data_IF_192158847769
#
_entry.id   IF_192158847769
#
_cell.length_a   1.000
_cell.length_b   1.000
_cell.length_c   1.000
_cell.angle_alpha   90.00
_cell.angle_beta   90.00
_cell.angle_gamma   90.00
#
_symmetry.space_group_name_H-M   'P 1'
#
loop_
_entity.id
_entity.type
_entity.pdbx_description
1 polymer ?
2 water ?
#
# COMPACT_ATOMS: atom_id res chain seq x y z
N UNK A 1 31.17 -30.08 -5.30
CA UNK A 1 31.90 -30.30 -6.59
C UNK A 1 32.77 -29.07 -6.93
N UNK A 2 33.92 -29.31 -7.54
CA UNK A 2 34.70 -28.22 -8.12
C UNK A 2 33.98 -27.71 -9.39
N UNK A 3 34.22 -26.44 -9.78
CA UNK A 3 33.51 -25.83 -10.92
C UNK A 3 33.69 -26.58 -12.23
N UNK A 4 34.80 -27.29 -12.35
CA UNK A 4 35.08 -28.09 -13.52
C UNK A 4 34.16 -29.29 -13.81
N UNK A 5 33.84 -30.09 -12.80
CA UNK A 5 32.55 -30.75 -12.65
C UNK A 5 31.24 -30.02 -12.80
N UNK A 6 31.04 -29.08 -11.90
CA UNK A 6 29.78 -28.37 -11.79
C UNK A 6 29.34 -27.71 -13.09
N UNK A 7 30.31 -27.07 -13.75
CA UNK A 7 30.05 -26.32 -14.98
C UNK A 7 30.61 -26.97 -16.25
N UNK A 8 30.70 -28.29 -16.24
CA UNK A 8 31.35 -29.04 -17.32
C UNK A 8 30.76 -28.71 -18.69
N UNK A 9 29.45 -28.87 -18.83
CA UNK A 9 28.81 -28.69 -20.13
C UNK A 9 28.83 -27.23 -20.59
N UNK A 10 28.75 -26.29 -19.66
CA UNK A 10 28.77 -24.87 -20.02
C UNK A 10 30.20 -24.38 -20.31
N UNK A 11 31.20 -24.94 -19.64
CA UNK A 11 32.60 -24.67 -19.98
C UNK A 11 32.93 -25.13 -21.41
N UNK A 12 32.39 -26.30 -21.79
CA UNK A 12 32.61 -26.79 -23.12
C UNK A 12 32.02 -25.85 -24.16
N UNK A 13 30.77 -25.45 -23.97
CA UNK A 13 30.09 -24.51 -24.87
C UNK A 13 30.86 -23.18 -25.00
N UNK A 14 31.33 -22.64 -23.88
CA UNK A 14 32.13 -21.41 -23.87
C UNK A 14 33.44 -21.53 -24.63
N UNK A 15 34.14 -22.63 -24.39
CA UNK A 15 35.39 -22.94 -25.09
C UNK A 15 35.22 -23.15 -26.58
N UNK A 16 34.15 -23.87 -26.94
CA UNK A 16 33.78 -24.09 -28.33
C UNK A 16 33.47 -22.79 -29.06
N UNK A 17 33.15 -21.75 -28.29
CA UNK A 17 32.86 -20.43 -28.84
C UNK A 17 34.04 -19.46 -28.74
N UNK A 18 35.19 -19.95 -28.30
CA UNK A 18 36.42 -19.16 -28.30
C UNK A 18 36.75 -18.50 -26.98
N UNK A 19 36.03 -18.86 -25.93
CA UNK A 19 36.27 -18.30 -24.61
C UNK A 19 36.99 -19.30 -23.74
N UNK A 20 38.31 -19.13 -23.66
CA UNK A 20 39.21 -20.13 -23.10
C UNK A 20 39.64 -19.87 -21.66
N UNK A 21 39.64 -18.62 -21.21
CA UNK A 21 40.08 -18.27 -19.85
C UNK A 21 39.14 -18.89 -18.82
N UNK A 22 39.66 -19.86 -18.06
CA UNK A 22 38.88 -20.64 -17.10
C UNK A 22 38.35 -19.79 -15.94
N UNK A 23 39.21 -18.96 -15.36
CA UNK A 23 38.82 -18.10 -14.24
C UNK A 23 37.68 -17.15 -14.64
N UNK A 24 37.81 -16.53 -15.82
CA UNK A 24 36.78 -15.62 -16.33
C UNK A 24 35.52 -16.37 -16.64
N UNK A 25 35.65 -17.55 -17.25
CA UNK A 25 34.48 -18.37 -17.55
C UNK A 25 33.69 -18.75 -16.30
N UNK A 26 34.39 -19.17 -15.26
CA UNK A 26 33.78 -19.60 -13.99
C UNK A 26 33.13 -18.42 -13.27
N UNK A 27 33.84 -17.30 -13.20
CA UNK A 27 33.32 -16.07 -12.63
C UNK A 27 32.02 -15.65 -13.30
N UNK A 28 32.00 -15.69 -14.63
CA UNK A 28 30.83 -15.30 -15.42
C UNK A 28 29.64 -16.26 -15.20
N UNK A 29 29.95 -17.55 -15.15
CA UNK A 29 28.94 -18.57 -14.88
C UNK A 29 28.33 -18.52 -13.48
N UNK A 30 29.11 -18.12 -12.49
CA UNK A 30 28.60 -17.98 -11.14
C UNK A 30 27.60 -16.82 -11.03
N UNK A 31 27.91 -15.72 -11.73
CA UNK A 31 27.01 -14.56 -11.77
C UNK A 31 25.73 -14.83 -12.57
N UNK A 32 25.79 -15.76 -13.51
CA UNK A 32 24.66 -16.11 -14.36
C UNK A 32 23.87 -17.30 -13.82
N UNK A 33 24.35 -17.88 -12.72
CA UNK A 33 23.73 -19.08 -12.13
C UNK A 33 23.94 -20.36 -12.92
N UNK A 34 24.98 -20.38 -13.76
CA UNK A 34 25.22 -21.51 -14.65
C UNK A 34 24.56 -21.40 -16.03
N UNK A 35 24.01 -20.24 -16.34
CA UNK A 35 23.45 -19.96 -17.67
C UNK A 35 24.57 -19.52 -18.63
N UNK A 36 24.71 -20.24 -19.75
CA UNK A 36 25.71 -19.93 -20.78
C UNK A 36 25.41 -18.60 -21.47
N UNK A 37 24.14 -18.38 -21.80
CA UNK A 37 23.71 -17.14 -22.45
C UNK A 37 24.11 -15.92 -21.64
N UNK A 38 23.91 -15.98 -20.32
CA UNK A 38 24.27 -14.88 -19.42
C UNK A 38 25.76 -14.73 -19.26
N UNK A 39 26.45 -15.86 -19.07
CA UNK A 39 27.92 -15.87 -19.02
C UNK A 39 28.51 -15.24 -20.28
N UNK A 40 28.00 -15.64 -21.44
CA UNK A 40 28.43 -15.07 -22.73
C UNK A 40 28.26 -13.57 -22.80
N UNK A 41 27.14 -13.06 -22.28
CA UNK A 41 26.92 -11.62 -22.22
C UNK A 41 27.98 -10.93 -21.37
N UNK A 42 28.28 -11.50 -20.20
CA UNK A 42 29.30 -10.94 -19.30
C UNK A 42 30.67 -10.95 -19.95
N UNK A 43 30.98 -12.04 -20.62
CA UNK A 43 32.29 -12.22 -21.26
C UNK A 43 32.49 -11.25 -22.44
N UNK A 44 31.41 -10.90 -23.13
CA UNK A 44 31.48 -9.93 -24.24
C UNK A 44 31.42 -8.49 -23.77
N UNK A 45 30.65 -8.23 -22.72
CA UNK A 45 30.52 -6.88 -22.15
C UNK A 45 31.58 -6.61 -21.08
N UNK A 46 32.21 -5.44 -21.16
CA UNK A 46 33.41 -5.16 -20.34
C UNK A 46 34.67 -5.85 -20.87
N UNK B 2 28.21 -13.78 -0.89
CA UNK B 2 27.96 -15.02 -1.69
C UNK B 2 26.58 -15.09 -2.37
N UNK B 3 26.09 -13.96 -2.94
CA UNK B 3 24.81 -14.00 -3.65
C UNK B 3 24.78 -14.97 -4.85
N UNK B 4 25.94 -15.25 -5.44
CA UNK B 4 26.07 -16.25 -6.49
C UNK B 4 25.62 -17.64 -6.03
N UNK B 5 26.10 -18.07 -4.88
CA UNK B 5 25.58 -19.27 -4.23
C UNK B 5 24.16 -19.11 -3.72
N UNK B 6 23.93 -18.05 -2.96
CA UNK B 6 22.63 -17.83 -2.32
C UNK B 6 21.48 -17.75 -3.29
N UNK B 7 21.68 -17.06 -4.41
CA UNK B 7 20.62 -16.87 -5.42
C UNK B 7 20.84 -17.67 -6.71
N UNK B 8 21.54 -18.79 -6.61
CA UNK B 8 21.96 -19.56 -7.80
C UNK B 8 20.79 -19.88 -8.73
N UNK B 9 19.76 -20.52 -8.19
CA UNK B 9 18.63 -20.97 -9.01
C UNK B 9 17.83 -19.82 -9.60
N UNK B 10 17.71 -18.74 -8.84
CA UNK B 10 16.98 -17.55 -9.27
C UNK B 10 17.75 -16.77 -10.33
N UNK B 11 19.06 -16.73 -10.21
CA UNK B 11 19.91 -16.08 -11.22
C UNK B 11 19.86 -16.80 -12.53
N UNK B 12 19.78 -18.12 -12.47
CA UNK B 12 19.63 -18.95 -13.67
C UNK B 12 18.32 -18.63 -14.39
N UNK B 13 17.23 -18.60 -13.63
CA UNK B 13 15.90 -18.29 -14.18
C UNK B 13 15.89 -16.91 -14.84
N UNK B 14 16.42 -15.91 -14.14
CA UNK B 14 16.47 -14.55 -14.67
C UNK B 14 17.30 -14.45 -15.95
N UNK B 15 18.46 -15.10 -15.97
CA UNK B 15 19.35 -15.12 -17.14
C UNK B 15 18.75 -15.87 -18.32
N UNK B 16 18.05 -16.97 -18.04
CA UNK B 16 17.31 -17.70 -19.08
C UNK B 16 16.15 -16.91 -19.68
N UNK B 17 15.70 -15.87 -18.97
CA UNK B 17 14.66 -14.96 -19.45
C UNK B 17 15.22 -13.68 -20.07
N UNK B 18 16.54 -13.59 -20.19
CA UNK B 18 17.18 -12.47 -20.88
C UNK B 18 17.68 -11.36 -19.97
N UNK B 19 17.64 -11.58 -18.66
CA UNK B 19 18.13 -10.60 -17.69
C UNK B 19 19.54 -10.97 -17.23
N UNK B 20 20.53 -10.31 -17.83
CA UNK B 20 21.95 -10.69 -17.69
C UNK B 20 22.75 -9.89 -16.67
N UNK B 21 22.29 -8.66 -16.36
CA UNK B 21 23.01 -7.78 -15.44
C UNK B 21 22.96 -8.33 -14.02
N UNK B 22 24.13 -8.78 -13.53
CA UNK B 22 24.26 -9.41 -12.20
C UNK B 22 23.91 -8.48 -11.05
N UNK B 23 24.47 -7.28 -11.08
CA UNK B 23 24.23 -6.29 -10.03
C UNK B 23 22.74 -5.96 -9.90
N UNK B 24 22.09 -5.76 -11.05
CA UNK B 24 20.64 -5.47 -11.09
C UNK B 24 19.84 -6.66 -10.61
N UNK B 25 20.23 -7.86 -11.04
CA UNK B 25 19.54 -9.08 -10.65
C UNK B 25 19.58 -9.32 -9.16
N UNK B 26 20.74 -9.10 -8.56
CA UNK B 26 20.95 -9.29 -7.14
C UNK B 26 20.22 -8.22 -6.30
N UNK B 27 20.31 -6.98 -6.74
CA UNK B 27 19.55 -5.89 -6.14
C UNK B 27 18.05 -6.20 -6.11
N UNK B 28 17.53 -6.63 -7.24
CA UNK B 28 16.12 -6.98 -7.39
C UNK B 28 15.70 -8.15 -6.49
N UNK B 29 16.53 -9.19 -6.43
CA UNK B 29 16.26 -10.37 -5.59
C UNK B 29 16.33 -10.10 -4.10
N UNK B 30 17.17 -9.16 -3.70
CA UNK B 30 17.26 -8.77 -2.31
C UNK B 30 16.02 -8.03 -1.83
N UNK B 31 15.47 -7.20 -2.71
CA UNK B 31 14.21 -6.52 -2.46
C UNK B 31 13.01 -7.44 -2.43
N UNK B 32 13.09 -8.53 -3.19
CA UNK B 32 11.98 -9.49 -3.31
C UNK B 32 12.11 -10.64 -2.33
N UNK B 33 13.20 -10.65 -1.54
CA UNK B 33 13.48 -11.75 -0.61
C UNK B 33 13.92 -13.05 -1.28
N UNK B 34 14.40 -12.95 -2.51
CA UNK B 34 14.75 -14.14 -3.30
C UNK B 34 13.62 -14.71 -4.15
N UNK B 35 12.53 -13.94 -4.29
CA UNK B 35 11.43 -14.32 -5.18
C UNK B 35 11.73 -13.84 -6.60
N UNK B 36 11.72 -14.77 -7.54
CA UNK B 36 11.97 -14.46 -8.96
C UNK B 36 10.84 -13.60 -9.55
N UNK B 37 9.61 -13.94 -9.21
CA UNK B 37 8.45 -13.18 -9.66
C UNK B 37 8.56 -11.71 -9.30
N UNK B 38 8.91 -11.44 -8.05
CA UNK B 38 9.10 -10.08 -7.57
C UNK B 38 10.30 -9.37 -8.18
N UNK B 39 11.41 -10.10 -8.30
CA UNK B 39 12.61 -9.59 -8.98
C UNK B 39 12.30 -9.20 -10.41
N UNK B 40 11.60 -10.08 -11.13
CA UNK B 40 11.15 -9.81 -12.50
C UNK B 40 10.33 -8.54 -12.62
N UNK B 41 9.43 -8.33 -11.67
CA UNK B 41 8.60 -7.12 -11.62
C UNK B 41 9.47 -5.86 -11.50
N UNK B 42 10.45 -5.90 -10.58
CA UNK B 42 11.41 -4.81 -10.39
C UNK B 42 12.25 -4.55 -11.64
N UNK B 43 12.68 -5.62 -12.30
CA UNK B 43 13.53 -5.50 -13.48
C UNK B 43 12.79 -4.89 -14.66
N UNK B 44 11.51 -5.20 -14.77
CA UNK B 44 10.67 -4.69 -15.86
C UNK B 44 10.17 -3.26 -15.58
N UNK B 45 9.86 -2.98 -14.32
CA UNK B 45 9.34 -1.67 -13.90
C UNK B 45 10.42 -0.70 -13.42
N UNK C 1 18.15 0.27 10.13
CA UNK C 1 18.21 -1.23 10.02
C UNK C 1 18.32 -1.73 8.58
N UNK C 2 18.63 -3.02 8.47
CA UNK C 2 18.90 -3.68 7.20
C UNK C 2 17.72 -4.58 6.88
N UNK C 3 16.70 -4.03 6.22
CA UNK C 3 15.49 -4.81 6.08
C UNK C 3 15.52 -5.98 5.10
N UNK C 4 16.35 -5.91 4.06
CA UNK C 4 16.46 -6.99 3.09
C UNK C 4 16.92 -8.30 3.77
N UNK C 5 17.94 -8.20 4.60
CA UNK C 5 18.35 -9.31 5.44
C UNK C 5 17.37 -9.57 6.58
N UNK C 6 17.02 -8.53 7.32
CA UNK C 6 16.18 -8.73 8.51
C UNK C 6 14.79 -9.31 8.19
N UNK C 7 14.18 -8.86 7.10
CA UNK C 7 12.82 -9.36 6.74
C UNK C 7 12.81 -10.25 5.50
N UNK C 8 13.91 -10.99 5.30
CA UNK C 8 14.10 -11.79 4.08
C UNK C 8 12.95 -12.77 3.85
N UNK C 9 12.66 -13.60 4.83
CA UNK C 9 11.64 -14.63 4.69
C UNK C 9 10.22 -14.04 4.53
N UNK C 10 9.97 -12.91 5.19
CA UNK C 10 8.68 -12.23 5.10
C UNK C 10 8.49 -11.51 3.75
N UNK C 11 9.56 -10.94 3.22
CA UNK C 11 9.55 -10.31 1.90
C UNK C 11 9.28 -11.34 0.81
N UNK C 12 9.85 -12.53 0.98
CA UNK C 12 9.60 -13.63 0.03
C UNK C 12 8.13 -14.01 0.02
N UNK C 13 7.56 -14.21 1.21
CA UNK C 13 6.13 -14.51 1.35
C UNK C 13 5.27 -13.47 0.65
N UNK C 14 5.52 -12.22 0.96
CA UNK C 14 4.74 -11.13 0.41
C UNK C 14 4.81 -11.09 -1.12
N UNK C 15 6.02 -11.25 -1.65
CA UNK C 15 6.24 -11.27 -3.10
C UNK C 15 5.61 -12.45 -3.81
N UNK C 16 5.67 -13.61 -3.17
CA UNK C 16 5.00 -14.80 -3.67
C UNK C 16 3.48 -14.65 -3.68
N UNK C 17 2.96 -13.69 -2.90
CA UNK C 17 1.52 -13.39 -2.89
C UNK C 17 1.16 -12.18 -3.75
N UNK C 18 2.11 -11.66 -4.51
CA UNK C 18 1.87 -10.59 -5.47
C UNK C 18 2.17 -9.20 -4.97
N UNK C 19 2.73 -9.09 -3.79
CA UNK C 19 3.08 -7.77 -3.23
C UNK C 19 4.55 -7.48 -3.47
N UNK C 20 4.80 -6.68 -4.51
CA UNK C 20 6.15 -6.46 -5.03
C UNK C 20 6.84 -5.15 -4.59
N UNK C 21 6.06 -4.15 -4.18
CA UNK C 21 6.62 -2.86 -3.76
C UNK C 21 7.39 -3.02 -2.47
N UNK C 22 8.71 -2.87 -2.57
CA UNK C 22 9.63 -3.02 -1.45
C UNK C 22 9.39 -2.05 -0.31
N UNK C 23 9.30 -0.77 -0.66
CA UNK C 23 9.10 0.29 0.31
C UNK C 23 7.82 0.10 1.13
N UNK C 24 6.74 -0.27 0.44
CA UNK C 24 5.47 -0.57 1.08
C UNK C 24 5.53 -1.82 1.92
N UNK C 25 6.21 -2.84 1.41
CA UNK C 25 6.35 -4.09 2.18
C UNK C 25 7.11 -3.87 3.48
N UNK C 26 8.19 -3.13 3.41
CA UNK C 26 9.03 -2.86 4.57
C UNK C 26 8.30 -1.98 5.59
N UNK C 27 7.65 -0.93 5.11
CA UNK C 27 6.81 -0.08 5.95
C UNK C 27 5.78 -0.90 6.72
N UNK C 28 5.09 -1.77 5.99
CA UNK C 28 4.04 -2.62 6.57
C UNK C 28 4.60 -3.60 7.59
N UNK C 29 5.74 -4.19 7.28
CA UNK C 29 6.43 -5.15 8.20
C UNK C 29 6.98 -4.49 9.49
N UNK C 30 7.39 -3.23 9.38
CA UNK C 30 7.83 -2.48 10.56
C UNK C 30 6.68 -2.21 11.53
N UNK C 31 5.50 -1.91 10.98
CA UNK C 31 4.29 -1.68 11.77
C UNK C 31 3.77 -2.95 12.41
N UNK C 32 4.01 -4.08 11.76
CA UNK C 32 3.54 -5.38 12.22
C UNK C 32 4.58 -6.12 13.07
N UNK C 33 5.75 -5.51 13.23
CA UNK C 33 6.85 -6.13 13.99
C UNK C 33 7.53 -7.28 13.27
N UNK C 34 7.33 -7.37 11.96
CA UNK C 34 7.82 -8.50 11.17
C UNK C 34 6.82 -9.65 10.98
N UNK C 35 5.56 -9.42 11.35
CA UNK C 35 4.46 -10.36 11.13
C UNK C 35 3.94 -10.20 9.71
N UNK C 36 3.94 -11.30 8.94
CA UNK C 36 3.43 -11.30 7.56
C UNK C 36 1.91 -11.06 7.55
N UNK C 37 1.20 -11.73 8.46
CA UNK C 37 -0.25 -11.59 8.58
C UNK C 37 -0.69 -10.12 8.79
N UNK C 38 0.01 -9.42 9.69
CA UNK C 38 -0.24 -8.02 9.95
C UNK C 38 0.13 -7.13 8.78
N UNK C 39 1.29 -7.38 8.19
CA UNK C 39 1.74 -6.68 6.99
C UNK C 39 0.74 -6.81 5.86
N UNK C 40 0.28 -8.04 5.62
CA UNK C 40 -0.75 -8.32 4.62
C UNK C 40 -2.03 -7.50 4.83
N UNK C 41 -2.45 -7.41 6.08
CA UNK C 41 -3.61 -6.63 6.47
C UNK C 41 -3.43 -5.15 6.08
N UNK C 42 -2.26 -4.60 6.41
CA UNK C 42 -1.91 -3.21 6.05
C UNK C 42 -1.92 -3.00 4.55
N UNK C 43 -1.32 -3.94 3.82
CA UNK C 43 -1.16 -3.84 2.37
C UNK C 43 -2.51 -3.89 1.65
N UNK C 44 -3.44 -4.65 2.20
CA UNK C 44 -4.77 -4.78 1.62
C UNK C 44 -5.70 -3.62 2.03
N UNK C 45 -5.55 -3.16 3.27
CA UNK C 45 -6.38 -2.07 3.79
C UNK C 45 -5.71 -0.71 3.57
N UNK C 46 -6.52 0.31 3.32
CA UNK C 46 -5.99 1.63 2.97
C UNK C 46 -5.09 1.60 1.75
N UNK D 2 11.25 5.97 18.53
CA UNK D 2 10.55 5.23 17.44
C UNK D 2 10.04 3.86 17.96
N UNK D 3 8.70 3.72 18.10
CA UNK D 3 8.07 2.52 18.69
C UNK D 3 8.17 1.25 17.83
N UNK D 4 8.29 1.43 16.51
CA UNK D 4 8.50 0.30 15.58
C UNK D 4 9.77 -0.48 15.92
N UNK D 5 10.86 0.24 16.12
CA UNK D 5 12.10 -0.34 16.66
C UNK D 5 11.94 -0.80 18.09
N UNK D 6 11.50 0.11 18.95
CA UNK D 6 11.45 -0.14 20.39
C UNK D 6 10.59 -1.34 20.74
N UNK D 7 9.44 -1.47 20.08
CA UNK D 7 8.48 -2.53 20.40
C UNK D 7 8.38 -3.60 19.33
N UNK D 8 9.47 -3.81 18.59
CA UNK D 8 9.50 -4.71 17.44
C UNK D 8 8.98 -6.10 17.75
N UNK D 9 9.59 -6.77 18.73
CA UNK D 9 9.20 -8.15 19.03
C UNK D 9 7.79 -8.26 19.63
N UNK D 10 7.38 -7.25 20.39
CA UNK D 10 6.02 -7.22 20.98
C UNK D 10 4.94 -6.98 19.92
N UNK D 11 5.24 -6.11 18.96
CA UNK D 11 4.34 -5.84 17.85
C UNK D 11 4.13 -7.09 17.01
N UNK D 12 5.20 -7.86 16.83
CA UNK D 12 5.13 -9.11 16.09
C UNK D 12 4.20 -10.10 16.80
N UNK D 13 4.38 -10.25 18.10
CA UNK D 13 3.53 -11.13 18.91
C UNK D 13 2.06 -10.74 18.82
N UNK D 14 1.80 -9.45 18.96
CA UNK D 14 0.43 -8.93 18.90
C UNK D 14 -0.23 -9.18 17.54
N UNK D 15 0.53 -8.92 16.47
CA UNK D 15 0.04 -9.12 15.11
C UNK D 15 -0.19 -10.59 14.77
N UNK D 16 0.70 -11.45 15.27
CA UNK D 16 0.55 -12.90 15.12
C UNK D 16 -0.70 -13.42 15.80
N UNK D 17 -1.18 -12.67 16.79
CA UNK D 17 -2.39 -13.04 17.53
C UNK D 17 -3.64 -12.33 17.02
N UNK D 18 -3.52 -11.61 15.91
CA UNK D 18 -4.66 -10.98 15.25
C UNK D 18 -4.91 -9.52 15.60
N UNK D 19 -3.98 -8.90 16.33
CA UNK D 19 -4.10 -7.49 16.72
C UNK D 19 -3.25 -6.63 15.81
N UNK D 20 -3.89 -6.04 14.81
CA UNK D 20 -3.19 -5.38 13.69
C UNK D 20 -3.13 -3.84 13.79
N UNK D 21 -4.00 -3.22 14.57
CA UNK D 21 -4.03 -1.75 14.71
C UNK D 21 -2.76 -1.27 15.44
N UNK D 22 -1.90 -0.58 14.71
CA UNK D 22 -0.60 -0.11 15.21
C UNK D 22 -0.74 0.90 16.36
N UNK D 23 -1.58 1.91 16.14
CA UNK D 23 -1.79 2.94 17.15
C UNK D 23 -2.29 2.37 18.47
N UNK D 24 -3.26 1.46 18.39
CA UNK D 24 -3.79 0.77 19.57
C UNK D 24 -2.76 -0.14 20.22
N UNK D 25 -2.00 -0.85 19.40
CA UNK D 25 -0.94 -1.73 19.90
C UNK D 25 0.12 -0.95 20.68
N UNK D 26 0.56 0.17 20.12
CA UNK D 26 1.61 0.99 20.75
C UNK D 26 1.10 1.65 22.02
N UNK D 27 -0.12 2.20 21.97
CA UNK D 27 -0.78 2.75 23.15
C UNK D 27 -0.83 1.74 24.29
N UNK D 28 -1.28 0.52 23.97
CA UNK D 28 -1.40 -0.57 24.94
C UNK D 28 -0.04 -0.96 25.53
N UNK D 29 0.99 -1.01 24.67
CA UNK D 29 2.34 -1.37 25.10
C UNK D 29 3.00 -0.29 25.97
N UNK D 30 2.69 0.97 25.72
CA UNK D 30 3.20 2.05 26.55
C UNK D 30 2.64 1.99 27.98
N UNK D 31 1.36 1.65 28.08
CA UNK D 31 0.67 1.50 29.37
C UNK D 31 1.15 0.28 30.15
N UNK D 32 1.63 -0.72 29.41
CA UNK D 32 2.09 -2.00 29.95
C UNK D 32 3.59 -2.01 30.20
N UNK D 33 4.28 -0.94 29.78
CA UNK D 33 5.72 -0.85 29.86
C UNK D 33 6.46 -1.74 28.87
N UNK D 34 5.78 -2.15 27.82
CA UNK D 34 6.34 -3.09 26.85
C UNK D 34 6.09 -4.55 27.17
N UNK D 35 5.20 -4.84 28.12
CA UNK D 35 4.77 -6.21 28.38
C UNK D 35 3.60 -6.58 27.44
N UNK D 36 3.77 -7.67 26.71
CA UNK D 36 2.76 -8.16 25.75
C UNK D 36 1.52 -8.66 26.46
N UNK D 37 1.71 -9.37 27.58
CA UNK D 37 0.63 -9.86 28.40
C UNK D 37 -0.31 -8.73 28.86
N UNK D 38 0.27 -7.63 29.34
CA UNK D 38 -0.50 -6.47 29.76
C UNK D 38 -1.16 -5.76 28.61
N UNK D 39 -0.42 -5.59 27.52
CA UNK D 39 -0.96 -4.99 26.29
C UNK D 39 -2.16 -5.79 25.79
N UNK D 40 -2.02 -7.12 25.76
CA UNK D 40 -3.12 -8.03 25.37
C UNK D 40 -4.37 -7.85 26.22
N UNK D 41 -4.18 -7.69 27.52
CA UNK D 41 -5.26 -7.45 28.44
C UNK D 41 -6.02 -6.14 28.10
N UNK D 42 -5.27 -5.09 27.84
CA UNK D 42 -5.83 -3.79 27.45
C UNK D 42 -6.60 -3.90 26.13
N UNK D 43 -6.02 -4.60 25.17
CA UNK D 43 -6.61 -4.75 23.85
C UNK D 43 -7.93 -5.52 23.86
N UNK D 44 -8.02 -6.50 24.76
CA UNK D 44 -9.22 -7.32 24.90
C UNK D 44 -10.29 -6.64 25.76
N UNK D 45 -9.86 -5.92 26.79
CA UNK D 45 -10.77 -5.25 27.73
C UNK D 45 -10.73 -3.73 27.57
N UNK D 46 -11.04 -3.02 28.65
CA UNK D 46 -10.55 -1.65 28.86
C UNK D 46 -9.27 -1.67 29.69
N UNK E 2 -35.07 -9.74 -12.08
CA UNK E 2 -35.37 -9.08 -13.38
C UNK E 2 -35.59 -7.60 -13.16
N UNK E 3 -35.60 -6.80 -14.25
CA UNK E 3 -36.11 -5.45 -14.12
C UNK E 3 -37.60 -5.35 -13.72
N UNK E 4 -38.40 -6.38 -13.99
CA UNK E 4 -39.80 -6.42 -13.58
C UNK E 4 -39.93 -6.38 -12.05
N UNK E 5 -39.16 -7.21 -11.35
CA UNK E 5 -39.03 -7.12 -9.89
C UNK E 5 -38.31 -5.83 -9.47
N UNK E 6 -37.13 -5.59 -10.04
CA UNK E 6 -36.28 -4.49 -9.61
C UNK E 6 -36.96 -3.12 -9.75
N UNK E 7 -37.68 -2.93 -10.85
CA UNK E 7 -38.32 -1.64 -11.14
C UNK E 7 -39.87 -1.69 -11.03
N UNK E 8 -40.38 -2.56 -10.17
CA UNK E 8 -41.82 -2.80 -10.06
C UNK E 8 -42.64 -1.54 -9.80
N UNK E 9 -42.28 -0.80 -8.76
CA UNK E 9 -43.03 0.37 -8.35
C UNK E 9 -42.94 1.49 -9.38
N UNK E 10 -41.77 1.62 -10.01
CA UNK E 10 -41.56 2.64 -11.05
C UNK E 10 -42.29 2.31 -12.35
N UNK E 11 -42.31 1.02 -12.69
CA UNK E 11 -43.04 0.58 -13.89
C UNK E 11 -44.53 0.86 -13.73
N UNK E 12 -45.05 0.66 -12.52
CA UNK E 12 -46.44 0.93 -12.23
C UNK E 12 -46.78 2.41 -12.43
N UNK E 13 -45.95 3.27 -11.86
CA UNK E 13 -46.09 4.71 -11.98
C UNK E 13 -46.10 5.14 -13.45
N UNK E 14 -45.12 4.65 -14.22
CA UNK E 14 -44.99 4.98 -15.64
C UNK E 14 -46.20 4.53 -16.45
N UNK E 15 -46.68 3.33 -16.19
CA UNK E 15 -47.83 2.77 -16.88
C UNK E 15 -49.15 3.47 -16.50
N UNK E 16 -49.27 3.85 -15.24
CA UNK E 16 -50.40 4.67 -14.76
C UNK E 16 -50.42 6.04 -15.43
N UNK E 17 -49.28 6.48 -15.96
CA UNK E 17 -49.16 7.77 -16.65
C UNK E 17 -49.19 7.63 -18.17
N UNK E 18 -49.48 6.42 -18.66
CA UNK E 18 -49.69 6.20 -20.09
C UNK E 18 -48.47 5.70 -20.85
N UNK E 19 -47.40 5.36 -20.13
CA UNK E 19 -46.17 4.84 -20.74
C UNK E 19 -46.13 3.32 -20.58
N UNK E 20 -46.49 2.62 -21.66
CA UNK E 20 -46.74 1.18 -21.66
C UNK E 20 -45.60 0.32 -22.21
N UNK E 21 -44.75 0.90 -23.06
CA UNK E 21 -43.67 0.16 -23.70
C UNK E 21 -42.61 -0.25 -22.66
N UNK E 22 -42.56 -1.54 -22.36
CA UNK E 22 -41.69 -2.09 -21.32
C UNK E 22 -40.20 -1.87 -21.59
N UNK E 23 -39.76 -2.17 -22.81
CA UNK E 23 -38.37 -2.02 -23.19
C UNK E 23 -37.90 -0.58 -23.04
N UNK E 24 -38.71 0.34 -23.53
CA UNK E 24 -38.45 1.76 -23.39
C UNK E 24 -38.43 2.21 -21.94
N UNK E 25 -39.41 1.73 -21.17
CA UNK E 25 -39.50 2.07 -19.74
C UNK E 25 -38.25 1.64 -18.98
N UNK E 26 -37.82 0.41 -19.21
CA UNK E 26 -36.65 -0.15 -18.53
C UNK E 26 -35.38 0.58 -18.96
N UNK E 27 -35.22 0.80 -20.27
CA UNK E 27 -34.10 1.56 -20.79
C UNK E 27 -34.00 2.94 -20.11
N UNK E 28 -35.13 3.64 -20.04
CA UNK E 28 -35.20 4.97 -19.42
C UNK E 28 -34.89 4.97 -17.94
N UNK E 29 -35.35 3.93 -17.23
CA UNK E 29 -35.08 3.75 -15.80
C UNK E 29 -33.64 3.39 -15.47
N UNK E 30 -32.99 2.67 -16.37
CA UNK E 30 -31.58 2.30 -16.19
C UNK E 30 -30.69 3.53 -16.30
N UNK E 31 -31.02 4.41 -17.23
CA UNK E 31 -30.30 5.67 -17.40
C UNK E 31 -30.54 6.65 -16.26
N UNK E 32 -31.68 6.50 -15.57
CA UNK E 32 -32.06 7.46 -14.53
C UNK E 32 -31.74 6.90 -13.18
N UNK E 33 -31.20 5.68 -13.13
CA UNK E 33 -30.88 5.01 -11.86
C UNK E 33 -32.04 4.41 -11.09
N UNK E 34 -33.18 4.33 -11.75
CA UNK E 34 -34.42 3.94 -11.03
C UNK E 34 -35.28 5.12 -10.60
N UNK E 35 -34.98 6.33 -11.10
CA UNK E 35 -35.77 7.54 -10.83
C UNK E 35 -36.86 7.70 -11.87
N UNK E 36 -38.10 7.74 -11.40
CA UNK E 36 -39.27 7.89 -12.28
C UNK E 36 -39.28 9.26 -12.98
N UNK E 37 -38.91 10.31 -12.24
CA UNK E 37 -38.80 11.66 -12.79
C UNK E 37 -37.87 11.73 -13.99
N UNK E 38 -36.70 11.12 -13.85
CA UNK E 38 -35.70 11.09 -14.93
C UNK E 38 -36.16 10.25 -16.10
N UNK E 39 -36.68 9.07 -15.76
CA UNK E 39 -37.24 8.17 -16.77
C UNK E 39 -38.28 8.88 -17.57
N UNK E 40 -39.21 9.55 -16.89
CA UNK E 40 -40.25 10.36 -17.56
C UNK E 40 -39.69 11.40 -18.49
N UNK E 41 -38.62 12.06 -18.08
CA UNK E 41 -37.96 13.08 -18.93
C UNK E 41 -37.44 12.46 -20.23
N UNK E 42 -36.80 11.32 -20.09
CA UNK E 42 -36.26 10.59 -21.23
C UNK E 42 -37.36 10.12 -22.17
N UNK E 43 -38.45 9.62 -21.60
CA UNK E 43 -39.56 9.12 -22.40
C UNK E 43 -40.26 10.24 -23.15
N UNK E 44 -40.30 11.44 -22.57
CA UNK E 44 -40.94 12.59 -23.25
C UNK E 44 -40.01 13.26 -24.28
N UNK E 45 -38.72 13.30 -23.94
CA UNK E 45 -37.69 13.91 -24.78
C UNK E 45 -37.09 12.93 -25.80
N UNK F 2 -23.48 0.22 -17.37
CA UNK F 2 -22.20 0.14 -16.58
C UNK F 2 -21.21 1.16 -17.15
N UNK F 3 -21.41 2.48 -16.91
CA UNK F 3 -21.81 3.48 -15.89
C UNK F 3 -23.20 3.39 -15.27
N UNK F 4 -24.16 2.86 -16.03
CA UNK F 4 -25.53 2.66 -15.53
C UNK F 4 -25.53 1.78 -14.27
N UNK F 5 -24.82 0.66 -14.32
CA UNK F 5 -24.58 -0.18 -13.15
C UNK F 5 -23.65 0.50 -12.14
N UNK F 6 -22.50 0.98 -12.61
CA UNK F 6 -21.48 1.55 -11.74
C UNK F 6 -21.97 2.75 -10.92
N UNK F 7 -22.73 3.63 -11.56
CA UNK F 7 -23.23 4.85 -10.92
C UNK F 7 -24.74 4.82 -10.65
N UNK F 8 -25.31 3.64 -10.43
CA UNK F 8 -26.76 3.48 -10.32
C UNK F 8 -27.38 4.37 -9.25
N UNK F 9 -26.86 4.27 -8.03
CA UNK F 9 -27.41 4.99 -6.89
C UNK F 9 -27.25 6.50 -7.05
N UNK F 10 -26.12 6.92 -7.62
CA UNK F 10 -25.81 8.33 -7.84
C UNK F 10 -26.67 8.93 -8.94
N UNK F 11 -26.93 8.15 -9.99
CA UNK F 11 -27.80 8.59 -11.07
C UNK F 11 -29.23 8.81 -10.57
N UNK F 12 -29.66 7.92 -9.67
CA UNK F 12 -30.96 7.99 -9.04
C UNK F 12 -31.14 9.30 -8.28
N UNK F 13 -30.15 9.62 -7.46
CA UNK F 13 -30.14 10.85 -6.69
C UNK F 13 -30.16 12.09 -7.58
N UNK F 14 -29.31 12.11 -8.61
CA UNK F 14 -29.24 13.23 -9.54
C UNK F 14 -30.56 13.44 -10.28
N UNK F 15 -31.17 12.35 -10.75
CA UNK F 15 -32.45 12.42 -11.46
C UNK F 15 -33.62 12.85 -10.57
N UNK F 16 -33.62 12.37 -9.32
CA UNK F 16 -34.57 12.80 -8.30
C UNK F 16 -34.45 14.29 -7.97
N UNK F 17 -33.29 14.88 -8.26
CA UNK F 17 -33.05 16.30 -8.05
C UNK F 17 -33.23 17.12 -9.32
N UNK F 18 -33.72 16.49 -10.39
CA UNK F 18 -34.04 17.20 -11.64
C UNK F 18 -32.94 17.24 -12.68
N UNK F 19 -31.89 16.46 -12.47
CA UNK F 19 -30.77 16.38 -13.42
C UNK F 19 -30.88 15.10 -14.24
N UNK F 20 -31.45 15.23 -15.44
CA UNK F 20 -31.86 14.09 -16.28
C UNK F 20 -30.88 13.71 -17.41
N UNK F 21 -30.05 14.62 -17.87
CA UNK F 21 -29.13 14.34 -18.98
C UNK F 21 -28.06 13.34 -18.56
N UNK F 22 -28.15 12.14 -19.11
CA UNK F 22 -27.30 10.99 -18.74
C UNK F 22 -25.82 11.24 -19.00
N UNK F 23 -25.50 11.74 -20.18
CA UNK F 23 -24.12 11.99 -20.57
C UNK F 23 -23.46 13.00 -19.63
N UNK F 24 -24.19 14.08 -19.33
CA UNK F 24 -23.69 15.11 -18.43
C UNK F 24 -23.57 14.58 -17.00
N UNK F 25 -24.53 13.77 -16.57
CA UNK F 25 -24.47 13.16 -15.24
C UNK F 25 -23.26 12.25 -15.08
N UNK F 26 -23.01 11.41 -16.08
CA UNK F 26 -21.89 10.47 -16.04
C UNK F 26 -20.55 11.20 -16.11
N UNK F 27 -20.45 12.19 -17.01
CA UNK F 27 -19.26 13.05 -17.09
C UNK F 27 -18.93 13.70 -15.74
N UNK F 28 -19.96 14.26 -15.10
CA UNK F 28 -19.80 14.93 -13.80
C UNK F 28 -19.35 13.95 -12.71
N UNK F 29 -19.93 12.75 -12.73
CA UNK F 29 -19.62 11.72 -11.75
C UNK F 29 -18.21 11.15 -11.89
N UNK F 30 -17.72 11.09 -13.12
CA UNK F 30 -16.37 10.61 -13.38
C UNK F 30 -15.33 11.61 -12.85
N UNK F 31 -15.61 12.90 -13.00
CA UNK F 31 -14.74 13.96 -12.47
C UNK F 31 -14.77 14.05 -10.94
N UNK F 32 -15.88 13.63 -10.32
CA UNK F 32 -16.05 13.69 -8.87
C UNK F 32 -15.70 12.37 -8.20
N UNK F 33 -15.34 11.36 -8.99
CA UNK F 33 -15.02 10.02 -8.46
C UNK F 33 -16.22 9.22 -8.01
N UNK F 34 -17.41 9.59 -8.50
CA UNK F 34 -18.67 8.99 -8.05
C UNK F 34 -19.32 9.68 -6.85
N UNK F 35 -18.83 10.87 -6.51
CA UNK F 35 -19.42 11.69 -5.45
C UNK F 35 -20.57 12.53 -6.02
N UNK F 36 -21.76 12.36 -5.44
CA UNK F 36 -22.95 13.09 -5.89
C UNK F 36 -22.81 14.60 -5.59
N UNK F 37 -22.28 14.93 -4.41
CA UNK F 37 -22.04 16.32 -4.02
C UNK F 37 -21.20 17.06 -5.06
N UNK F 38 -20.10 16.42 -5.47
CA UNK F 38 -19.18 16.98 -6.44
C UNK F 38 -19.81 17.07 -7.82
N UNK F 39 -20.48 15.99 -8.23
CA UNK F 39 -21.20 15.95 -9.49
C UNK F 39 -22.25 17.09 -9.56
N UNK F 40 -23.01 17.25 -8.49
CA UNK F 40 -23.99 18.34 -8.39
C UNK F 40 -23.38 19.74 -8.54
N UNK F 41 -22.20 19.93 -7.95
CA UNK F 41 -21.47 21.19 -8.09
C UNK F 41 -21.11 21.46 -9.55
N UNK F 42 -20.60 20.44 -10.24
CA UNK F 42 -20.23 20.57 -11.65
C UNK F 42 -21.46 20.81 -12.53
N UNK F 43 -22.56 20.15 -12.23
CA UNK F 43 -23.80 20.30 -13.01
C UNK F 43 -24.41 21.70 -12.85
N UNK F 44 -24.26 22.30 -11.67
CA UNK F 44 -24.77 23.63 -11.40
C UNK F 44 -23.82 24.74 -11.88
N UNK F 45 -22.52 24.50 -11.79
CA UNK F 45 -21.50 25.47 -12.19
C UNK F 45 -20.97 25.25 -13.62
N UNK G 2 -5.30 8.00 -17.26
CA UNK G 2 -6.58 8.75 -17.07
C UNK G 2 -6.78 9.10 -15.59
N UNK G 3 -6.71 10.40 -15.22
CA UNK G 3 -6.73 10.73 -13.79
C UNK G 3 -8.07 10.41 -13.09
N UNK G 4 -9.16 10.49 -13.85
CA UNK G 4 -10.49 10.14 -13.35
C UNK G 4 -10.55 8.69 -12.89
N UNK G 5 -10.04 7.79 -13.71
CA UNK G 5 -9.82 6.40 -13.29
C UNK G 5 -8.74 6.27 -12.22
N UNK G 6 -7.56 6.81 -12.52
CA UNK G 6 -6.39 6.61 -11.67
C UNK G 6 -6.61 7.10 -10.25
N UNK G 7 -7.26 8.25 -10.11
CA UNK G 7 -7.48 8.88 -8.80
C UNK G 7 -8.94 8.83 -8.35
N UNK G 8 -9.68 7.81 -8.80
CA UNK G 8 -11.12 7.70 -8.53
C UNK G 8 -11.48 7.83 -7.05
N UNK G 9 -10.87 6.98 -6.23
CA UNK G 9 -11.20 6.92 -4.80
C UNK G 9 -10.79 8.19 -4.07
N UNK G 10 -9.67 8.79 -4.49
CA UNK G 10 -9.17 10.01 -3.87
C UNK G 10 -10.00 11.23 -4.25
N UNK G 11 -10.44 11.28 -5.50
CA UNK G 11 -11.32 12.35 -5.98
C UNK G 11 -12.66 12.33 -5.24
N UNK G 12 -13.16 11.13 -4.96
CA UNK G 12 -14.39 10.96 -4.19
C UNK G 12 -14.25 11.52 -2.78
N UNK G 13 -13.15 11.17 -2.12
CA UNK G 13 -12.86 11.67 -0.77
C UNK G 13 -12.79 13.19 -0.75
N UNK G 14 -12.03 13.76 -1.69
CA UNK G 14 -11.86 15.20 -1.78
C UNK G 14 -13.20 15.92 -2.01
N UNK G 15 -14.01 15.39 -2.91
CA UNK G 15 -15.32 15.97 -3.23
C UNK G 15 -16.32 15.87 -2.08
N UNK G 16 -16.27 14.75 -1.37
CA UNK G 16 -17.07 14.55 -0.17
C UNK G 16 -16.66 15.51 0.96
N UNK G 17 -15.45 16.07 0.88
CA UNK G 17 -14.95 17.03 1.84
C UNK G 17 -15.09 18.49 1.38
N UNK G 18 -15.73 18.68 0.22
CA UNK G 18 -16.04 20.03 -0.28
C UNK G 18 -15.08 20.59 -1.31
N UNK G 19 -14.15 19.76 -1.76
CA UNK G 19 -13.15 20.17 -2.74
C UNK G 19 -13.55 19.66 -4.11
N UNK G 20 -14.20 20.53 -4.90
CA UNK G 20 -14.87 20.17 -6.16
C UNK G 20 -14.08 20.48 -7.43
N UNK G 21 -13.12 21.41 -7.38
CA UNK G 21 -12.33 21.77 -8.58
C UNK G 21 -11.46 20.60 -9.00
N UNK G 22 -11.79 20.02 -10.16
CA UNK G 22 -11.12 18.82 -10.69
C UNK G 22 -9.65 19.07 -10.99
N UNK G 23 -9.36 20.14 -11.72
CA UNK G 23 -8.00 20.48 -12.12
C UNK G 23 -7.11 20.68 -10.89
N UNK G 24 -7.62 21.39 -9.89
CA UNK G 24 -6.85 21.61 -8.65
C UNK G 24 -6.69 20.33 -7.86
N UNK G 25 -7.74 19.50 -7.83
CA UNK G 25 -7.70 18.20 -7.16
C UNK G 25 -6.63 17.28 -7.76
N UNK G 26 -6.61 17.21 -9.09
CA UNK G 26 -5.65 16.35 -9.80
C UNK G 26 -4.21 16.86 -9.64
N UNK G 27 -4.02 18.17 -9.80
CA UNK G 27 -2.74 18.81 -9.57
C UNK G 27 -2.19 18.48 -8.19
N UNK G 28 -3.03 18.61 -7.17
CA UNK G 28 -2.65 18.34 -5.78
C UNK G 28 -2.31 16.87 -5.55
N UNK G 29 -3.08 15.99 -6.16
CA UNK G 29 -2.86 14.55 -6.06
C UNK G 29 -1.58 14.07 -6.75
N UNK G 30 -1.21 14.72 -7.84
CA UNK G 30 0.02 14.41 -8.56
C UNK G 30 1.25 14.76 -7.72
N UNK G 31 1.17 15.90 -7.03
CA UNK G 31 2.25 16.33 -6.14
C UNK G 31 2.38 15.47 -4.90
N UNK G 32 1.27 14.86 -4.49
CA UNK G 32 1.22 14.04 -3.27
C UNK G 32 1.42 12.57 -3.59
N UNK G 33 1.54 12.23 -4.86
CA UNK G 33 1.67 10.84 -5.29
C UNK G 33 0.40 10.02 -5.19
N UNK G 34 -0.75 10.71 -5.12
CA UNK G 34 -2.03 10.05 -4.91
C UNK G 34 -2.45 9.94 -3.45
N UNK G 35 -1.74 10.64 -2.56
CA UNK G 35 -2.12 10.70 -1.14
C UNK G 35 -3.16 11.80 -0.94
N UNK G 36 -4.29 11.43 -0.33
CA UNK G 36 -5.38 12.36 -0.03
C UNK G 36 -4.97 13.38 1.03
N UNK G 37 -4.29 12.90 2.08
CA UNK G 37 -3.78 13.75 3.14
C UNK G 37 -2.91 14.88 2.61
N UNK G 38 -1.98 14.52 1.73
CA UNK G 38 -1.07 15.49 1.12
C UNK G 38 -1.77 16.42 0.18
N UNK G 39 -2.66 15.86 -0.65
CA UNK G 39 -3.51 16.67 -1.53
C UNK G 39 -4.30 17.71 -0.73
N UNK G 40 -4.95 17.26 0.35
CA UNK G 40 -5.71 18.16 1.24
C UNK G 40 -4.84 19.29 1.79
N UNK G 41 -3.61 18.98 2.18
CA UNK G 41 -2.66 19.99 2.70
C UNK G 41 -2.41 21.07 1.63
N UNK G 42 -2.18 20.61 0.40
CA UNK G 42 -1.93 21.48 -0.74
C UNK G 42 -3.15 22.36 -1.07
N UNK G 43 -4.33 21.76 -1.03
CA UNK G 43 -5.57 22.47 -1.31
C UNK G 43 -5.89 23.55 -0.27
N UNK G 44 -5.57 23.28 0.99
CA UNK G 44 -5.81 24.22 2.08
C UNK G 44 -4.73 25.31 2.15
N UNK G 45 -3.49 24.94 1.88
CA UNK G 45 -2.34 25.87 1.92
C UNK G 45 -2.03 26.45 0.54
N UNK G 46 -1.08 27.38 0.46
CA UNK G 46 -0.65 27.95 -0.82
C UNK G 46 -0.72 26.99 -2.01
N UNK H 2 10.42 13.51 -15.02
CA UNK H 2 9.39 14.15 -14.14
C UNK H 2 9.35 13.44 -12.78
N UNK H 3 9.72 14.14 -11.68
CA UNK H 3 9.82 13.50 -10.36
C UNK H 3 8.47 13.02 -9.84
N UNK H 4 7.40 13.71 -10.24
CA UNK H 4 6.04 13.33 -9.88
C UNK H 4 5.67 11.94 -10.39
N UNK H 5 5.98 11.67 -11.66
CA UNK H 5 5.91 10.32 -12.20
C UNK H 5 6.99 9.40 -11.61
N UNK H 6 8.24 9.83 -11.65
CA UNK H 6 9.33 8.93 -11.28
C UNK H 6 9.27 8.49 -9.81
N UNK H 7 8.86 9.39 -8.92
CA UNK H 7 8.77 9.08 -7.48
C UNK H 7 7.32 8.97 -6.97
N UNK H 8 6.39 8.59 -7.85
CA UNK H 8 4.97 8.59 -7.51
C UNK H 8 4.65 7.80 -6.23
N UNK H 9 5.12 6.55 -6.18
CA UNK H 9 4.81 5.66 -5.07
C UNK H 9 5.48 6.09 -3.77
N UNK H 10 6.69 6.62 -3.88
CA UNK H 10 7.42 7.14 -2.70
C UNK H 10 6.82 8.44 -2.17
N UNK H 11 6.40 9.32 -3.07
CA UNK H 11 5.72 10.57 -2.67
C UNK H 11 4.44 10.26 -1.90
N UNK H 12 3.71 9.25 -2.35
CA UNK H 12 2.50 8.78 -1.68
C UNK H 12 2.76 8.36 -0.25
N UNK H 13 3.77 7.51 -0.09
CA UNK H 13 4.17 7.02 1.23
C UNK H 13 4.58 8.17 2.16
N UNK H 14 5.39 9.08 1.65
CA UNK H 14 5.86 10.23 2.44
C UNK H 14 4.69 11.14 2.87
N UNK H 15 3.78 11.43 1.94
CA UNK H 15 2.60 12.27 2.23
C UNK H 15 1.62 11.60 3.20
N UNK H 16 1.43 10.29 3.06
CA UNK H 16 0.63 9.51 3.99
C UNK H 16 1.23 9.48 5.41
N UNK H 17 2.53 9.77 5.52
CA UNK H 17 3.23 9.85 6.79
C UNK H 17 3.39 11.29 7.32
N UNK H 18 2.77 12.24 6.64
CA UNK H 18 2.72 13.63 7.10
C UNK H 18 3.79 14.55 6.52
N UNK H 19 4.52 14.05 5.52
CA UNK H 19 5.56 14.85 4.87
C UNK H 19 5.05 15.38 3.53
N UNK H 20 4.61 16.64 3.54
CA UNK H 20 3.85 17.24 2.44
C UNK H 20 4.66 18.16 1.49
N UNK H 21 5.79 18.67 1.97
CA UNK H 21 6.63 19.57 1.16
C UNK H 21 7.27 18.80 0.00
N UNK H 22 6.82 19.13 -1.22
CA UNK H 22 7.22 18.44 -2.44
C UNK H 22 8.72 18.59 -2.73
N UNK H 23 9.20 19.83 -2.68
CA UNK H 23 10.60 20.11 -2.97
C UNK H 23 11.53 19.37 -2.02
N UNK H 24 11.19 19.37 -0.73
CA UNK H 24 11.96 18.66 0.28
C UNK H 24 11.88 17.15 0.09
N UNK H 25 10.69 16.67 -0.24
CA UNK H 25 10.48 15.25 -0.51
C UNK H 25 11.34 14.77 -1.67
N UNK H 26 11.32 15.52 -2.77
CA UNK H 26 12.06 15.15 -3.97
C UNK H 26 13.58 15.22 -3.73
N UNK H 27 14.03 16.30 -3.08
CA UNK H 27 15.43 16.45 -2.70
C UNK H 27 15.91 15.25 -1.88
N UNK H 28 15.12 14.85 -0.89
CA UNK H 28 15.45 13.72 -0.01
C UNK H 28 15.50 12.41 -0.78
N UNK H 29 14.56 12.24 -1.70
CA UNK H 29 14.48 11.00 -2.51
C UNK H 29 15.63 10.87 -3.49
N UNK H 30 16.09 12.00 -4.02
CA UNK H 30 17.23 12.00 -4.94
C UNK H 30 18.51 11.57 -4.22
N UNK H 31 18.68 12.04 -2.98
CA UNK H 31 19.83 11.69 -2.17
C UNK H 31 19.79 10.24 -1.68
N UNK H 32 18.59 9.67 -1.58
CA UNK H 32 18.39 8.28 -1.15
C UNK H 32 18.29 7.32 -2.32
N UNK H 33 18.33 7.83 -3.54
CA UNK H 33 18.19 7.00 -4.75
C UNK H 33 16.77 6.50 -4.99
N UNK H 34 15.78 7.15 -4.38
CA UNK H 34 14.39 6.70 -4.43
C UNK H 34 13.98 5.74 -3.30
N UNK H 35 14.83 5.60 -2.28
CA UNK H 35 14.49 4.83 -1.08
C UNK H 35 13.70 5.75 -0.11
N UNK H 36 12.52 5.27 0.29
CA UNK H 36 11.63 5.98 1.22
C UNK H 36 12.25 6.01 2.61
N UNK H 37 12.82 4.90 3.05
CA UNK H 37 13.46 4.82 4.36
C UNK H 37 14.60 5.84 4.53
N UNK H 38 15.42 6.00 3.49
CA UNK H 38 16.49 6.98 3.50
C UNK H 38 15.97 8.40 3.41
N UNK H 39 14.99 8.63 2.54
CA UNK H 39 14.33 9.93 2.42
C UNK H 39 13.72 10.36 3.76
N UNK H 40 13.03 9.44 4.43
CA UNK H 40 12.47 9.67 5.77
C UNK H 40 13.53 10.07 6.80
N UNK H 41 14.68 9.40 6.76
CA UNK H 41 15.79 9.73 7.64
C UNK H 41 16.26 11.17 7.43
N UNK H 42 16.42 11.56 6.17
CA UNK H 42 16.83 12.92 5.81
C UNK H 42 15.79 13.96 6.24
N UNK H 43 14.51 13.64 6.05
CA UNK H 43 13.43 14.56 6.40
C UNK H 43 13.32 14.78 7.91
N UNK H 44 13.62 13.75 8.69
CA UNK H 44 13.57 13.84 10.15
C UNK H 44 14.84 14.46 10.74
N UNK H 45 15.99 14.17 10.12
CA UNK H 45 17.29 14.68 10.61
C UNK H 45 17.76 15.95 9.90
N UNK I 2 4.05 12.01 30.31
CA UNK I 2 3.00 11.09 30.88
C UNK I 2 3.65 10.13 31.89
N UNK I 3 2.84 9.50 32.76
CA UNK I 3 3.40 8.48 33.66
C UNK I 3 3.84 7.19 32.94
N UNK I 4 3.36 6.97 31.71
CA UNK I 4 3.79 5.80 30.93
C UNK I 4 5.19 5.99 30.32
N UNK I 5 5.66 7.23 30.28
CA UNK I 5 7.06 7.53 29.97
C UNK I 5 7.88 7.71 31.26
N UNK I 6 7.24 8.22 32.32
CA UNK I 6 7.92 8.42 33.60
C UNK I 6 8.21 7.08 34.26
N UNK I 7 7.15 6.30 34.45
CA UNK I 7 7.25 4.96 35.05
C UNK I 7 7.37 3.86 33.98
N UNK I 8 7.67 4.27 32.74
CA UNK I 8 7.86 3.33 31.63
C UNK I 8 8.38 1.99 32.14
N UNK I 9 9.50 2.03 32.84
CA UNK I 9 10.19 0.84 33.22
C UNK I 9 9.54 0.03 34.34
N UNK I 10 8.94 0.73 35.30
CA UNK I 10 8.29 0.11 36.44
C UNK I 10 7.03 -0.65 35.99
N UNK I 11 6.29 -0.04 35.06
CA UNK I 11 5.13 -0.65 34.41
C UNK I 11 5.48 -1.97 33.70
N UNK I 12 6.67 -2.07 33.12
CA UNK I 12 7.10 -3.30 32.46
C UNK I 12 7.06 -4.48 33.43
N UNK I 13 7.48 -4.20 34.66
CA UNK I 13 7.65 -5.24 35.67
C UNK I 13 6.30 -5.74 36.16
N UNK I 14 5.42 -4.81 36.46
CA UNK I 14 4.13 -5.12 37.08
C UNK I 14 3.18 -5.97 36.19
N UNK I 15 3.62 -6.30 34.98
CA UNK I 15 2.84 -7.13 34.06
C UNK I 15 3.40 -8.56 33.94
N UNK I 20 -1.54 -5.72 35.14
CA UNK I 20 -1.79 -5.21 33.78
C UNK I 20 -2.54 -3.88 33.78
N UNK I 21 -3.35 -3.66 34.81
CA UNK I 21 -4.19 -2.46 34.89
C UNK I 21 -3.32 -1.22 35.07
N UNK I 22 -3.25 -0.42 34.01
CA UNK I 22 -2.45 0.81 33.96
C UNK I 22 -2.74 1.77 35.13
N UNK I 23 -4.03 2.04 35.36
CA UNK I 23 -4.43 3.03 36.35
C UNK I 23 -4.15 2.58 37.77
N UNK I 24 -4.34 1.30 38.05
CA UNK I 24 -3.99 0.70 39.34
C UNK I 24 -2.46 0.59 39.55
N UNK I 25 -1.72 0.49 38.45
CA UNK I 25 -0.24 0.50 38.50
C UNK I 25 0.31 1.92 38.77
N UNK I 26 -0.17 2.90 37.99
CA UNK I 26 0.21 4.30 38.13
C UNK I 26 -0.20 4.92 39.48
N UNK I 27 -1.32 4.46 40.02
CA UNK I 27 -1.77 4.85 41.37
C UNK I 27 -0.84 4.29 42.44
N UNK I 28 -0.50 3.01 42.32
CA UNK I 28 0.47 2.39 43.22
C UNK I 28 1.88 2.99 43.07
N UNK I 29 2.26 3.35 41.84
CA UNK I 29 3.57 3.93 41.57
C UNK I 29 3.68 5.38 42.04
N UNK I 30 2.57 6.12 41.99
CA UNK I 30 2.51 7.45 42.60
C UNK I 30 2.61 7.36 44.11
N UNK I 31 1.90 6.37 44.66
CA UNK I 31 1.83 6.16 46.11
C UNK I 31 3.13 5.63 46.70
N UNK I 32 3.95 4.97 45.87
CA UNK I 32 5.24 4.45 46.30
C UNK I 32 6.39 5.35 45.86
N UNK I 33 6.08 6.54 45.31
CA UNK I 33 7.09 7.46 44.80
C UNK I 33 7.85 6.98 43.56
N UNK I 34 7.29 6.01 42.85
CA UNK I 34 7.93 5.41 41.68
C UNK I 34 8.70 4.13 42.00
N UNK I 35 8.77 3.79 43.27
CA UNK I 35 9.43 2.57 43.72
C UNK I 35 8.65 1.33 43.25
N UNK I 36 9.33 0.43 42.56
CA UNK I 36 8.65 -0.75 42.02
C UNK I 36 8.42 -1.73 43.16
N UNK I 37 9.43 -1.87 44.03
CA UNK I 37 9.35 -2.69 45.25
C UNK I 37 8.19 -2.22 46.15
N UNK I 38 7.94 -0.92 46.16
CA UNK I 38 6.80 -0.37 46.87
C UNK I 38 5.48 -0.71 46.25
N UNK I 39 5.36 -0.38 44.96
CA UNK I 39 4.11 -0.48 44.22
C UNK I 39 3.53 -1.88 44.23
N UNK I 40 4.37 -2.91 44.12
CA UNK I 40 3.82 -4.25 43.96
C UNK I 40 3.40 -4.95 45.25
N UNK I 41 3.86 -4.50 46.44
CA UNK I 41 3.40 -5.12 47.69
C UNK I 41 2.11 -4.49 48.14
N UNK I 42 1.91 -3.22 47.77
CA UNK I 42 0.60 -2.61 47.90
C UNK I 42 -0.38 -3.39 47.01
N UNK I 43 0.12 -3.83 45.85
CA UNK I 43 -0.66 -4.67 44.93
C UNK I 43 -0.85 -6.13 45.38
N UNK I 44 -0.19 -6.56 46.45
CA UNK I 44 -0.53 -7.84 47.10
C UNK I 44 -0.84 -7.72 48.60
N UNK I 45 -1.01 -6.50 49.10
CA UNK I 45 -1.51 -6.27 50.47
C UNK I 45 -2.39 -5.03 50.55
#
# INVERSE_FOLDING_TARGET
LDPEERYEHQLRQLNDMGFFDFDRNVAALRRSGGSVQGALDSLLNG
LDPEERYEHQLRQLNDMGFFDFDRNVAALRRSGGSVQGALDSLLNG
LDPEERYEHQLRQLNDMGFFDFDRNVAALRRSGGSVQGALDSLLNG
LDPEERYEHQLRQLNDMGFFDFDRNVAALRRSGGSVQGALDSLLNG
LDPEERYEHQLRQLNDMGFFDFDRNVAALRRSGGSVQGALDSLLNG
LDPEERYEHQLRQLNDMGFFDFDRNVAALRRSGGSVQGALDSLLNG
LDPEERYEHQLRQLNDMGFFDFDRNVAALRRSGGSVQGALDSLLNG
LDPEERYEHQLRQLNDMGFFDFDRNVAALRRSGGSVQGALDSLLNG
LDPEERYEHQLRQLNDMGFFDFDRNVAALRRSGGSVQGALDSLLNG
#
